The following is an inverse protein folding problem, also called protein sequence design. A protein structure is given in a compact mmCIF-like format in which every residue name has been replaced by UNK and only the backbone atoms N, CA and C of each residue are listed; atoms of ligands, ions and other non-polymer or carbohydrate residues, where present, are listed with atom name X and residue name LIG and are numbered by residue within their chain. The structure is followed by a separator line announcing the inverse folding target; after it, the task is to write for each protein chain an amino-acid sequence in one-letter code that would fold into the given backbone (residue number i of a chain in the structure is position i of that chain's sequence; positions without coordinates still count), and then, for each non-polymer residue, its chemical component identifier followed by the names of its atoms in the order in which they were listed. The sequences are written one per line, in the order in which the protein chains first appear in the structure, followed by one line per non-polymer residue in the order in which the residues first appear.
data_IF_695567312472
#
_entry.id   IF_695567312472
#
_cell.length_a   1.000
_cell.length_b   1.000
_cell.length_c   1.000
_cell.angle_alpha   90.00
_cell.angle_beta   90.00
_cell.angle_gamma   90.00
#
_symmetry.space_group_name_H-M   'P 1'
#
loop_
_entity.id
_entity.type
_entity.pdbx_description
1 polymer ?
#
# COMPACT_ATOMS: atom_id res chain seq x y z
N UNK A 1 -10.88 -11.14 13.47
CA UNK A 1 -12.21 -11.25 14.27
C UNK A 1 -12.96 -10.61 12.58
N UNK A 2 -13.75 -11.75 11.88
CA UNK A 2 -14.04 -11.60 10.96
C UNK A 2 -15.59 -10.58 11.17
N UNK A 3 -15.75 -9.85 10.99
CA UNK A 3 -16.69 -8.81 10.84
C UNK A 3 -17.94 -9.42 9.61
N UNK A 4 -19.04 -9.58 10.34
CA UNK A 4 -20.12 -9.95 9.25
C UNK A 4 -20.46 -9.03 7.64
N UNK A 5 -20.26 -7.57 7.98
CA UNK A 5 -19.96 -6.82 6.75
C UNK A 5 -18.99 -6.98 5.71
N UNK A 6 -17.60 -7.73 6.51
CA UNK A 6 -17.08 -7.61 5.72
C UNK A 6 -16.82 -8.89 4.58
N UNK A 7 -17.52 -10.08 5.38
CA UNK A 7 -17.56 -11.10 4.07
C UNK A 7 -18.93 -10.70 3.08
N UNK A 8 -19.79 -10.33 3.65
CA UNK A 8 -20.60 -9.70 2.68
C UNK A 8 -20.29 -8.61 1.47
N UNK A 9 -19.56 -7.99 2.14
CA UNK A 9 -18.44 -6.94 0.86
C UNK A 9 -17.26 -7.51 -0.15
N UNK A 10 -16.97 -8.78 0.89
CA UNK A 10 -16.27 -9.29 0.09
C UNK A 10 -16.73 -10.53 -0.93
N UNK A 11 -18.05 -10.81 -0.79
CA UNK A 11 -18.56 -11.65 -1.51
C UNK A 11 -19.48 -10.52 -2.63
N UNK A 12 -19.63 -9.56 -2.34
CA UNK A 12 -20.52 -8.73 -3.40
C UNK A 12 -19.29 -8.31 -4.18
N UNK A 13 -17.98 -8.17 -3.71
CA UNK A 13 -16.84 -8.10 -4.19
C UNK A 13 -16.94 -8.66 -5.69
N UNK A 14 -16.86 -10.22 -4.92
CA UNK A 14 -16.32 -11.28 -6.16
C UNK A 14 -17.65 -11.96 -7.07
N UNK A 15 -18.62 -10.71 -7.41
CA UNK A 15 -19.74 -10.89 -7.95
C UNK A 15 -19.20 -10.29 -9.27
N UNK A 16 -19.19 -11.27 -10.60
CA UNK A 16 -18.63 -10.98 -11.98
C UNK A 16 -18.84 -9.46 -12.32
N UNK A 17 -19.72 -9.31 -12.38
CA UNK A 17 -20.08 -7.52 -12.66
C UNK A 17 -19.68 -6.50 -11.72
N UNK A 18 -19.34 -6.67 -10.60
CA UNK A 18 -18.65 -6.05 -9.65
C UNK A 18 -17.33 -5.88 -9.96
N UNK A 19 -16.39 -7.26 -10.23
CA UNK A 19 -15.17 -7.17 -10.18
C UNK A 19 -15.03 -6.58 -12.10
N UNK A 20 -15.80 -6.48 -12.66
CA UNK A 20 -15.67 -6.02 -14.14
C UNK A 20 -15.82 -4.64 -14.05
N UNK A 21 -16.56 -3.75 -12.99
CA UNK A 21 -16.09 -2.46 -12.75
C UNK A 21 -15.48 -2.33 -12.06
N UNK A 22 -14.98 -3.41 -10.78
CA UNK A 22 -13.34 -2.56 -10.63
C UNK A 22 -12.10 -2.47 -11.92
N UNK A 23 -12.17 -3.73 -12.25
CA UNK A 23 -11.48 -3.55 -13.31
C UNK A 23 -11.02 -2.48 -14.06
N UNK A 24 -12.93 -2.32 -15.03
CA UNK A 24 -12.96 -0.90 -15.88
C UNK A 24 -11.96 0.39 -14.97
N UNK A 25 -12.56 1.06 -13.84
CA UNK A 25 -12.03 2.07 -12.51
C UNK A 25 -10.65 2.01 -13.04
N UNK A 26 -9.89 0.88 -12.59
CA UNK A 26 -8.76 0.72 -12.39
C UNK A 26 -7.85 1.09 -13.90
N UNK A 27 -8.18 0.44 -14.61
CA UNK A 27 -7.72 0.87 -15.90
C UNK A 27 -7.99 2.36 -16.31
N UNK A 28 -9.43 2.85 -16.09
CA UNK A 28 -9.76 4.38 -16.13
C UNK A 28 -8.47 5.66 -15.23
N UNK A 29 -8.12 4.87 -14.41
CA UNK A 29 -7.34 5.72 -13.97
C UNK A 29 -6.00 5.67 -13.73
N UNK A 30 -5.35 4.54 -13.97
CA UNK A 30 -4.49 4.39 -14.43
C UNK A 30 -4.15 5.30 -16.10
N UNK A 31 -4.21 6.00 -15.80
CA UNK A 31 -4.26 7.29 -17.56
C UNK A 31 -3.05 7.51 -17.28
N UNK A 32 -1.68 7.50 -16.78
CA UNK A 32 0.00 7.17 -16.67
C UNK A 32 0.52 5.95 -17.47
N UNK A 33 -0.25 4.79 -17.40
CA UNK A 33 0.22 3.43 -18.18
C UNK A 33 0.07 3.85 -19.96
N UNK A 34 0.89 3.21 -20.16
CA UNK A 34 1.00 2.77 -22.16
C UNK A 34 1.27 2.21 -22.27
N UNK A 35 0.64 2.00 -23.97
CA UNK A 35 0.94 0.90 -24.59
C UNK A 35 2.45 -0.12 -24.71
N UNK A 36 2.71 -1.04 -24.03
CA UNK A 36 4.07 -1.83 -23.96
C UNK A 36 4.96 -1.45 -22.66
N UNK A 37 4.03 -0.93 -21.72
CA UNK A 37 4.27 -0.91 -20.38
C UNK A 37 4.64 -1.95 -20.11
N UNK A 38 5.38 -2.33 -18.92
CA UNK A 38 5.85 -3.89 -18.08
C UNK A 38 5.59 -3.35 -16.62
N UNK A 39 4.39 -3.70 -15.98
CA UNK A 39 4.08 -3.59 -14.97
C UNK A 39 3.96 -4.49 -13.98
N UNK A 40 5.18 -4.47 -12.85
CA UNK A 40 5.50 -5.61 -11.45
C UNK A 40 4.57 -5.44 -10.66
N UNK A 41 4.21 -6.36 -10.70
CA UNK A 41 2.99 -6.48 -9.47
C UNK A 41 3.45 -7.30 -8.43
N UNK A 42 3.65 -6.30 -7.05
CA UNK A 42 3.88 -7.53 -5.84
C UNK A 42 2.85 -7.33 -4.83
N UNK A 43 1.71 -8.41 -5.26
CA UNK A 43 0.49 -8.67 -4.39
C UNK A 43 0.85 -10.19 -4.70
N UNK A 44 -0.52 -11.32 -3.92
CA UNK A 44 -0.38 -12.48 -4.62
C UNK A 44 -1.80 -12.57 -5.34
N UNK A 45 -1.70 -13.66 -6.44
CA UNK A 45 -2.90 -13.97 -7.16
C UNK A 45 -2.91 -15.36 -6.47
N UNK A 46 -3.75 -14.80 -4.92
CA UNK A 46 -4.48 -16.57 -4.11
C UNK A 46 -5.60 -16.81 -4.10
N UNK A 47 -6.24 -16.34 -4.56
CA UNK A 47 -8.01 -16.05 -5.13
C UNK A 47 -8.47 -15.53 -6.01
N UNK A 48 -9.52 -16.52 -6.66
CA UNK A 48 -10.94 -15.39 -8.01
C UNK A 48 -10.90 -14.00 -7.03
N UNK A 49 -10.62 -13.01 -7.99
CA UNK A 49 -10.97 -11.24 -7.66
C UNK A 49 -10.09 -10.64 -6.36
N UNK A 50 -8.95 -11.75 -6.12
CA UNK A 50 -7.36 -10.70 -5.71
C UNK A 50 -7.17 -9.24 -6.16
N UNK A 51 -6.69 -8.48 -5.36
CA UNK A 51 -6.25 -7.15 -5.54
C UNK A 51 -4.96 -7.44 -7.03
N UNK A 52 -4.73 -8.55 -6.65
CA UNK A 52 -3.54 -8.79 -8.08
C UNK A 52 -4.04 -8.75 -9.24
N UNK A 53 -4.95 -10.04 -9.46
CA UNK A 53 -5.83 -10.71 -10.75
C UNK A 53 -6.67 -9.04 -10.62
N UNK A 54 -7.29 -8.22 -9.88
CA UNK A 54 -7.84 -6.86 -10.70
C UNK A 54 -7.20 -6.14 -11.29
N UNK A 55 -5.85 -5.88 -10.93
CA UNK A 55 -4.64 -5.46 -10.89
C UNK A 55 -4.18 -5.87 -12.53
N UNK A 56 -3.96 -7.03 -12.34
CA UNK A 56 -3.03 -7.86 -13.70
C UNK A 56 -4.59 -7.36 -15.19
N UNK A 57 -5.33 -7.25 -14.65
CA UNK A 57 -6.64 -7.52 -16.04
C UNK A 57 -6.65 -6.11 -16.38
N UNK A 58 -6.77 -4.98 -15.09
CA UNK A 58 -6.50 -4.14 -15.95
C UNK A 58 -5.37 -3.02 -16.35
N UNK A 59 -4.34 -3.88 -15.95
CA UNK A 59 -3.25 -3.19 -16.75
C UNK A 59 -3.18 -3.76 -17.92
N UNK A 60 -3.54 -5.33 -18.62
CA UNK A 60 -4.04 -6.01 -19.68
C UNK A 60 -4.75 -4.99 -20.49
N UNK A 61 -5.70 -4.73 -19.72
CA UNK A 61 -6.53 -3.48 -20.55
C UNK A 61 -6.06 -2.47 -21.29
N UNK A 62 -5.02 -2.05 -20.78
CA UNK A 62 -4.17 -0.50 -20.90
C UNK A 62 -3.65 -1.07 -22.24
N UNK A 63 -3.35 -2.10 -23.17
CA UNK A 63 -2.25 -2.79 -23.59
C UNK A 63 -0.68 -2.95 -22.63
N UNK A 64 -0.66 -2.70 -21.64
CA UNK A 64 0.22 -3.25 -20.74
C UNK A 64 0.42 -4.60 -20.39
N UNK A 65 1.87 -4.92 -20.32
CA UNK A 65 2.23 -6.14 -19.85
C UNK A 65 2.34 -6.44 -18.25
N UNK A 66 1.42 -7.38 -17.85
CA UNK A 66 1.54 -7.46 -16.02
C UNK A 66 2.46 -8.58 -15.82
N UNK A 67 3.45 -8.70 -14.38
CA UNK A 67 4.25 -9.67 -14.71
C UNK A 67 4.52 -9.48 -12.91
N UNK A 68 3.53 -10.97 -12.49
CA UNK A 68 3.36 -11.08 -10.92
C UNK A 68 4.50 -11.62 -10.32
N UNK A 69 3.91 -11.89 -9.02
CA UNK A 69 4.73 -12.97 -8.08
C UNK A 69 3.68 -14.32 -8.26
N UNK A 70 4.48 -15.84 -8.31
CA UNK A 70 3.32 -16.38 -8.07
C UNK A 70 3.93 -17.27 -6.83
N UNK A 71 5.07 -17.74 -6.36
CA UNK A 71 5.33 -18.15 -4.95
C UNK A 71 6.53 -17.88 -4.38
N UNK A 72 7.47 -17.16 -4.69
CA UNK A 72 8.56 -17.09 -3.72
C UNK A 72 9.14 -15.49 -3.67
N UNK A 73 8.32 -15.26 -2.03
CA UNK A 73 8.13 -13.70 -2.44
C UNK A 73 9.46 -13.05 -1.75
N UNK A 74 10.49 -13.62 -1.67
CA UNK A 74 12.19 -13.30 -0.65
C UNK A 74 12.47 -12.33 -1.96
N UNK A 75 13.18 -11.30 -0.68
CA UNK A 75 13.75 -9.95 -1.63
C UNK A 75 14.45 -10.24 -2.68
N UNK A 76 15.13 -11.09 -2.72
CA UNK A 76 15.84 -11.46 -4.14
C UNK A 76 15.22 -11.70 -5.38
N UNK A 77 14.40 -12.78 -5.29
CA UNK A 77 13.46 -13.23 -6.48
C UNK A 77 12.29 -11.67 -6.31
N UNK A 78 12.20 -11.03 -5.78
CA UNK A 78 11.91 -9.31 -6.23
C UNK A 78 12.67 -8.99 -7.14
N UNK A 79 13.52 -8.72 -6.85
CA UNK A 79 14.98 -7.70 -7.24
C UNK A 79 14.97 -8.44 -8.80
N UNK A 80 15.24 -10.19 -8.78
CA UNK A 80 15.32 -10.60 -9.98
C UNK A 80 13.92 -10.32 -10.91
N UNK A 81 12.90 -10.53 -10.58
CA UNK A 81 11.48 -10.59 -11.37
C UNK A 81 12.07 -9.32 -11.82
N UNK A 82 11.58 -7.85 -11.20
CA UNK A 82 11.76 -6.62 -11.46
C UNK A 82 12.78 -6.19 -12.34
N UNK A 83 14.20 -6.64 -12.63
CA UNK A 83 15.01 -6.74 -13.25
C UNK A 83 14.66 -7.21 -14.86
N UNK A 84 14.85 -8.97 -14.40
CA UNK A 84 14.69 -9.13 -15.64
C UNK A 84 13.64 -9.19 -16.74
N UNK A 85 12.72 -8.64 -16.09
CA UNK A 85 11.18 -8.50 -16.79
C UNK A 85 11.48 -6.80 -17.57
N UNK A 86 12.26 -6.09 -17.08
CA UNK A 86 12.19 -4.47 -17.42
C UNK A 86 11.37 -3.73 -16.92
N UNK A 87 11.13 -4.06 -15.81
CA UNK A 87 9.51 -3.25 -15.67
C UNK A 87 10.16 -2.29 -15.53
N UNK A 88 9.53 -1.03 -15.90
CA UNK A 88 8.91 -0.09 -15.87
C UNK A 88 7.98 0.71 -14.73
N UNK A 89 7.41 0.16 -14.50
CA UNK A 89 6.23 0.62 -13.44
C UNK A 89 6.11 -0.71 -12.29
N UNK A 90 5.79 -0.20 -11.05
CA UNK A 90 5.85 -1.31 -10.09
C UNK A 90 4.51 -0.97 -9.00
N UNK A 91 3.79 -1.71 -8.99
CA UNK A 91 2.58 -1.58 -8.03
C UNK A 91 3.08 -2.72 -6.49
N UNK A 92 3.22 -2.29 -5.59
CA UNK A 92 3.28 -2.78 -4.16
C UNK A 92 3.78 -1.72 -3.49
N UNK A 93 2.77 -2.58 -1.85
CA UNK A 93 3.19 -1.62 -0.31
C UNK A 93 4.50 -1.17 -0.40
N UNK A 94 4.48 0.34 0.03
CA UNK A 94 5.35 1.39 -0.36
C UNK A 94 6.67 0.57 0.50
N UNK A 95 6.80 0.31 1.30
CA UNK A 95 8.24 -0.07 2.49
C UNK A 95 8.78 -1.25 1.34
N UNK A 96 7.66 -1.95 0.64
CA UNK A 96 8.80 -2.92 -0.69
C UNK A 96 9.37 -1.84 -1.33
N UNK A 97 8.51 -1.12 -2.12
CA UNK A 97 9.00 -0.42 -2.73
C UNK A 97 10.57 0.13 -2.47
N UNK A 98 10.59 0.82 -1.43
CA UNK A 98 11.88 1.46 -0.66
C UNK A 98 13.03 0.30 -0.59
N UNK A 99 12.55 -0.95 0.22
CA UNK A 99 13.37 -1.60 0.34
C UNK A 99 13.96 -1.97 -1.08
N UNK A 100 13.53 -2.64 -2.00
CA UNK A 100 13.43 -3.24 -3.19
C UNK A 100 14.78 -1.96 -3.58
N UNK A 101 14.20 -1.08 -3.78
CA UNK A 101 15.24 0.30 -4.26
C UNK A 101 16.65 0.31 -3.37
N UNK A 102 16.42 0.03 -2.18
CA UNK A 102 17.37 0.04 -1.80
C UNK A 102 18.76 -1.46 -1.50
N UNK A 103 17.60 -2.98 -1.52
CA UNK A 103 18.66 -3.68 -2.43
C UNK A 103 19.27 -3.84 -3.48
N UNK A 104 18.38 -2.91 -4.55
CA UNK A 104 18.72 -3.04 -6.00
C UNK A 104 20.38 -1.98 -5.53
N UNK A 105 20.43 -1.19 -4.93
CA UNK A 105 21.57 -0.17 -5.44
C UNK A 105 23.00 -0.96 -4.43
N UNK A 106 22.37 -1.57 -3.22
CA UNK A 106 23.12 -2.57 -2.90
C UNK A 106 23.67 -3.92 -3.19
N UNK A 107 22.79 -4.10 -4.28
CA UNK A 107 23.63 -5.18 -5.30
C UNK A 107 23.94 -4.81 -6.82
N UNK A 108 24.15 -3.58 -6.76
CA UNK A 108 24.18 -2.57 -8.01
C UNK A 108 23.76 -3.48 -9.32
N UNK A 109 22.00 -3.92 -9.13
CA UNK A 109 21.31 -4.12 -9.96
C UNK A 109 20.39 -2.69 -10.54
N UNK A 110 20.56 -2.73 -12.06
CA UNK A 110 19.55 -1.33 -12.07
C UNK A 110 18.30 -1.49 -11.99
N UNK A 111 17.66 -0.90 -11.97
CA UNK A 111 16.06 -1.13 -11.92
C UNK A 111 15.44 0.17 -12.86
N UNK A 112 14.46 -0.20 -13.72
CA UNK A 112 14.05 0.81 -14.23
C UNK A 112 12.70 1.25 -14.68
N UNK A 113 12.05 1.05 -13.20
CA UNK A 113 10.93 1.73 -12.85
C UNK A 113 10.77 3.38 -13.02
N UNK A 114 10.10 3.32 -13.27
CA UNK A 114 9.57 5.18 -13.56
C UNK A 114 8.72 5.65 -12.90
N UNK A 115 7.41 4.50 -12.74
CA UNK A 115 6.15 4.52 -12.20
C UNK A 115 5.86 4.01 -11.22
N UNK A 116 5.55 4.23 -10.13
CA UNK A 116 4.90 3.70 -8.94
C UNK A 116 3.45 3.87 -8.21
N UNK A 117 2.53 2.70 -7.99
CA UNK A 117 1.75 2.85 -7.30
C UNK A 117 1.63 2.18 -6.26
N UNK A 118 1.32 2.88 -4.66
CA UNK A 118 1.62 1.75 -3.67
C UNK A 118 -0.20 1.57 -3.55
N UNK A 119 -0.13 0.29 -2.79
CA UNK A 119 -1.00 -0.05 -2.40
C UNK A 119 -1.44 -1.30 -1.71
N UNK A 120 -2.20 -1.80 -0.61
CA UNK A 120 -1.87 -2.46 0.58
C UNK A 120 -1.72 -2.21 1.73
N UNK A 121 -0.81 -1.52 2.36
CA UNK A 121 -0.79 -0.45 3.14
C UNK A 121 -0.35 0.96 3.07
N UNK A 122 -0.92 2.27 3.94
CA UNK A 122 -1.14 3.38 4.05
C UNK A 122 0.03 3.51 3.54
N UNK A 123 0.22 4.73 2.52
CA UNK A 123 1.44 5.34 2.03
C UNK A 123 1.50 6.60 2.57
N UNK A 124 2.06 6.97 3.67
CA UNK A 124 2.49 7.90 4.38
C UNK A 124 2.95 9.29 3.29
N UNK A 125 3.38 10.66 3.92
CA UNK A 125 3.73 11.03 3.06
C UNK A 125 5.01 10.74 2.70
N UNK A 126 6.01 10.88 3.77
CA UNK A 126 7.10 10.38 4.01
C UNK A 126 7.81 9.37 3.32
N UNK A 127 6.94 8.69 2.99
CA UNK A 127 7.18 6.52 1.77
C UNK A 127 6.47 7.60 0.93
N UNK A 128 6.05 8.19 0.16
CA UNK A 128 5.66 8.81 -0.82
C UNK A 128 6.74 9.53 -1.42
N UNK A 129 7.37 10.75 -0.28
CA UNK A 129 8.30 11.07 -0.66
C UNK A 129 9.47 10.74 -1.16
N UNK A 130 10.15 10.11 0.09
CA UNK A 130 10.92 8.96 -0.29
C UNK A 130 11.63 8.33 -1.29
N UNK A 131 10.25 7.36 -2.11
CA UNK A 131 9.98 6.94 -3.35
C UNK A 131 10.47 7.90 -4.39
N UNK A 132 9.66 8.94 -4.46
CA UNK A 132 9.92 9.37 -5.35
C UNK A 132 11.24 10.72 -5.69
N UNK A 133 11.93 10.70 -4.78
CA UNK A 133 13.50 11.23 -4.79
C UNK A 133 14.19 10.37 -4.92
N UNK A 134 14.15 8.80 -4.54
CA UNK A 134 14.84 7.67 -4.63
C UNK A 134 14.97 7.66 -6.49
N UNK A 135 13.83 7.17 -6.54
CA UNK A 135 13.78 6.41 -8.08
C UNK A 135 13.30 8.06 -9.37
N UNK A 136 13.28 9.26 -8.93
CA UNK A 136 12.65 10.19 -9.37
C UNK A 136 11.92 9.93 -10.32
N UNK A 137 10.61 9.70 -9.55
CA UNK A 137 9.32 8.87 -10.68
C UNK A 137 8.11 9.80 -9.70
N UNK A 138 7.07 9.27 -10.60
CA UNK A 138 5.53 10.27 -10.57
C UNK A 138 5.11 8.61 -9.18
N UNK A 139 4.44 8.55 -8.37
CA UNK A 139 3.98 8.21 -7.55
C UNK A 139 2.71 8.30 -7.47
N UNK A 140 1.65 7.17 -7.70
CA UNK A 140 0.18 7.03 -6.90
C UNK A 140 -0.38 6.17 -6.32
N UNK A 141 -1.09 6.19 -5.29
CA UNK A 141 -1.87 5.88 -4.11
C UNK A 141 -3.35 4.46 -4.65
N UNK A 142 -3.30 3.49 -4.68
CA UNK A 142 -4.13 2.97 -4.83
C UNK A 142 -4.91 2.38 -3.17
N UNK A 143 -6.24 2.65 -2.67
CA UNK A 143 -7.02 2.26 -1.73
C UNK A 143 -7.78 1.40 -1.71
N UNK A 144 -7.56 -0.08 -1.38
CA UNK A 144 -7.82 -1.33 -1.05
C UNK A 144 -8.21 -1.57 0.43
N UNK A 145 -9.28 -1.49 1.00
CA UNK A 145 -9.46 -2.05 2.39
C UNK A 145 -8.64 -2.78 2.70
N UNK A 146 -8.61 -3.44 3.78
CA UNK A 146 -8.06 -4.88 4.37
C UNK A 146 -8.88 -6.00 3.67
N UNK A 147 -8.55 -7.19 3.03
CA UNK A 147 -8.76 -8.63 2.93
C UNK A 147 -10.04 -8.27 1.47
N UNK A 148 -10.27 -7.65 1.02
CA UNK A 148 -11.56 -7.48 0.78
C UNK A 148 -10.61 -6.79 -1.55
N UNK A 149 -11.11 -7.90 -1.87
CA UNK A 149 -10.57 -7.32 -3.91
C UNK A 149 -12.08 -6.03 -4.01
N UNK A 150 -12.14 -4.77 -2.96
CA UNK A 150 -12.61 -4.02 -3.51
C UNK A 150 -11.30 -2.35 -3.11
N UNK A 151 -11.56 -1.69 -4.20
CA UNK A 151 -10.83 -0.87 -5.28
C UNK A 151 -11.98 0.25 -4.06
N UNK A 152 -11.78 0.88 -3.76
CA UNK A 152 -12.12 2.14 -2.49
C UNK A 152 -11.75 3.56 -3.07
N UNK A 153 -10.94 3.41 -3.53
CA UNK A 153 -10.45 4.89 -4.06
C UNK A 153 -8.46 4.77 -4.73
N UNK A 154 -8.37 5.60 -5.74
CA UNK A 154 -6.98 6.09 -6.26
C UNK A 154 -6.66 6.94 -6.63
N UNK A 155 -5.60 7.38 -6.18
CA UNK A 155 -4.83 8.72 -6.40
C UNK A 155 -5.03 9.90 -7.91
N UNK A 156 -4.58 11.28 -7.88
CA UNK A 156 -4.48 11.23 -9.21
C UNK A 156 -3.31 12.15 -9.89
N UNK A 157 -2.17 11.79 -9.03
CA UNK A 157 -0.85 11.91 -9.00
C UNK A 157 -0.74 13.61 -8.56
N UNK A 158 -1.38 14.23 -8.64
CA UNK A 158 -1.38 15.65 -8.84
C UNK A 158 -1.92 16.35 -7.14
N UNK A 159 -2.30 15.66 -5.84
CA UNK A 159 -2.11 16.14 -4.79
C UNK A 159 -2.34 14.64 -3.98
N UNK A 160 -1.55 14.91 -3.07
CA UNK A 160 -1.93 14.07 -1.88
C UNK A 160 -3.02 12.62 -1.43
N UNK A 161 -3.26 11.50 -0.82
CA UNK A 161 -4.83 11.14 -0.90
C UNK A 161 -5.10 10.58 -2.22
N UNK A 162 -6.11 10.25 -1.80
CA UNK A 162 -6.75 9.15 -3.06
C UNK A 162 -8.49 9.52 -3.22
N UNK A 163 -8.95 9.89 -4.49
CA UNK A 163 -10.22 9.95 -4.93
C UNK A 163 -11.12 8.95 -4.70
N UNK A 164 -11.85 8.74 -3.64
CA UNK A 164 -13.38 7.89 -3.14
C UNK A 164 -13.37 7.15 -4.40
N UNK A 165 -13.93 6.12 -4.72
CA UNK A 165 -14.86 5.59 -5.85
C UNK A 165 -16.51 6.18 -5.10
N UNK A 166 -16.37 6.81 -5.29
CA UNK A 166 -18.08 7.32 -4.56
C UNK A 166 -19.59 7.31 -5.68
N UNK A 167 -19.21 6.89 -6.60
CA UNK A 167 -19.57 5.84 -7.14
C UNK A 167 -20.89 4.37 -6.94
N UNK A 168 -19.72 3.95 -6.05
CA UNK A 168 -20.55 2.58 -5.41
C UNK A 168 -20.13 2.61 -3.65
N UNK A 169 -18.91 3.58 -3.28
CA UNK A 169 -18.85 3.79 -1.88
C UNK A 169 -19.37 5.08 -1.22
N UNK A 170 -19.92 5.25 -0.11
CA UNK A 170 -19.88 6.06 1.11
C UNK A 170 -18.99 5.80 1.89
N UNK A 171 -18.74 7.03 2.83
CA UNK A 171 -17.37 7.12 3.82
C UNK A 171 -18.43 7.95 4.88
N UNK A 172 -17.74 7.56 6.15
CA UNK A 172 -17.83 8.39 7.19
C UNK A 172 -16.60 8.03 8.02
N UNK A 173 -16.10 9.16 8.45
CA UNK A 173 -15.02 9.29 9.47
C UNK A 173 -15.56 9.42 10.96
N UNK A 174 -15.27 8.92 11.98
CA UNK A 174 -15.87 8.84 13.20
C UNK A 174 -15.00 8.98 14.10
N UNK A 175 -15.26 9.71 15.66
CA UNK A 175 -14.57 8.92 16.53
C UNK A 175 -15.12 8.05 17.40
N UNK A 176 -14.09 7.70 18.19
CA UNK A 176 -14.19 6.71 19.21
C UNK A 176 -15.44 6.04 20.05
N UNK A 177 -16.44 6.81 20.25
CA UNK A 177 -17.87 6.69 20.42
C UNK A 177 -18.79 6.77 19.44
N UNK A 178 -18.66 6.49 17.89
CA UNK A 178 -18.83 6.65 16.45
C UNK A 178 -19.69 7.58 16.12
N UNK A 179 -18.91 8.70 16.56
CA UNK A 179 -19.79 9.97 16.19
C UNK A 179 -19.15 10.43 14.92
N UNK A 180 -19.62 10.76 13.61
CA UNK A 180 -19.01 11.66 12.64
C UNK A 180 -18.08 12.98 12.92
N UNK A 181 -16.92 13.00 12.68
CA UNK A 181 -15.74 14.19 13.12
C UNK A 181 -16.34 15.17 12.13
N UNK A 182 -15.91 16.01 12.13
CA UNK A 182 -15.91 17.48 11.23
C UNK A 182 -15.45 17.32 9.85
N UNK A 183 -15.28 17.60 8.91
CA UNK A 183 -14.46 17.17 7.28
C UNK A 183 -13.14 17.96 8.09
N UNK A 184 -12.27 17.25 7.28
CA UNK A 184 -10.73 16.86 7.88
C UNK A 184 -9.97 17.12 8.94
N UNK A 185 -11.04 16.21 10.04
CA UNK A 185 -10.85 15.75 11.16
C UNK A 185 -9.92 14.18 11.07
N UNK A 186 -9.16 13.83 11.63
CA UNK A 186 -8.72 12.52 11.89
C UNK A 186 -9.76 11.39 12.41
N UNK A 187 -10.33 10.54 11.98
CA UNK A 187 -10.78 9.69 13.26
C UNK A 187 -10.95 8.46 12.45
N UNK A 188 -11.89 7.31 12.94
CA UNK A 188 -12.01 6.48 12.15
C UNK A 188 -12.90 6.07 11.51
N UNK A 189 -12.38 5.01 9.88
CA UNK A 189 -12.77 5.25 8.95
C UNK A 189 -14.07 3.71 8.52
N UNK A 190 -15.04 4.42 8.26
CA UNK A 190 -16.41 3.60 8.19
C UNK A 190 -17.00 3.89 6.63
N UNK A 191 -16.77 2.40 5.73
CA UNK A 191 -17.07 2.64 4.40
C UNK A 191 -18.58 1.97 4.46
N UNK A 192 -19.51 2.09 3.61
CA UNK A 192 -20.43 1.49 3.10
C UNK A 192 -20.76 1.48 1.72
N UNK A 193 -21.75 0.99 1.21
CA UNK A 193 -22.44 0.43 -0.01
C UNK A 193 -23.60 1.20 0.12
N UNK A 194 -23.26 2.51 -1.29
CA UNK A 194 -24.36 3.72 -1.65
C UNK A 194 -25.70 3.38 -1.58
N UNK A 195 -25.98 1.66 -1.87
CA UNK A 195 -27.33 1.33 -2.83
C UNK A 195 -27.75 0.18 -1.54
N UNK A 196 -26.69 0.16 -0.42
CA UNK A 196 -27.12 -0.41 1.01
C UNK A 196 -26.59 0.03 1.99
N UNK A 197 -26.60 1.24 2.41
CA UNK A 197 -26.07 2.07 3.52
C UNK A 197 -25.87 1.44 4.82
N UNK A 198 -26.49 0.58 5.36
CA UNK A 198 -26.56 -0.30 6.34
C UNK A 198 -25.65 -1.33 6.79
N UNK A 199 -25.01 -1.18 5.51
CA UNK A 199 -23.89 -2.46 5.17
C UNK A 199 -22.78 -1.70 5.42
N UNK A 200 -22.68 -1.45 6.80
CA UNK A 200 -21.28 -0.50 7.05
C UNK A 200 -19.93 -1.21 7.39
N UNK A 201 -18.78 -1.02 7.21
CA UNK A 201 -17.67 -1.76 7.15
C UNK A 201 -16.99 -0.80 8.04
N UNK A 202 -16.02 -1.04 9.35
CA UNK A 202 -15.17 -0.51 10.31
C UNK A 202 -13.81 -0.95 9.39
N UNK A 203 -13.22 -0.36 8.20
CA UNK A 203 -12.12 -0.28 7.77
C UNK A 203 -11.08 -0.76 8.27
N UNK A 204 -10.88 -0.55 9.59
CA UNK A 204 -10.10 -0.64 11.11
C UNK A 204 -8.48 0.48 10.25
N UNK A 205 -8.73 1.49 9.46
CA UNK A 205 -7.89 2.22 9.09
C UNK A 205 -8.36 4.10 9.76
N UNK A 206 -7.34 4.87 9.98
CA UNK A 206 -8.34 6.11 10.17
C UNK A 206 -7.46 7.17 8.65
N UNK A 207 -8.93 8.17 8.66
CA UNK A 207 -8.22 8.90 7.88
C UNK A 207 -8.75 10.34 7.92
N UNK A 208 -8.92 11.65 6.61
CA UNK A 208 -9.09 12.52 6.86
C UNK A 208 -10.13 12.40 5.74
N UNK A 209 -11.62 12.75 6.02
CA UNK A 209 -12.42 13.21 4.37
C UNK A 209 -12.33 14.97 4.19
N UNK A 210 -12.14 15.14 2.88
CA UNK A 210 -11.80 16.29 2.48
C UNK A 210 -12.80 16.24 0.96
N UNK A 211 -13.51 17.56 1.24
CA UNK A 211 -14.24 18.04 0.16
C UNK A 211 -13.79 19.14 -0.94
N UNK A 212 -12.97 19.34 -0.46
CA UNK A 212 -12.48 20.55 -1.60
C UNK A 212 -12.38 20.04 -2.71
N UNK A 213 -12.65 20.66 -3.61
CA UNK A 213 -12.07 20.33 -4.99
C UNK A 213 -10.52 19.91 -4.80
N UNK A 214 -10.18 19.38 -5.83
CA UNK A 214 -8.52 18.53 -6.27
C UNK A 214 -7.94 19.24 -7.39
N UNK A 215 -6.77 19.94 -6.99
CA UNK A 215 -5.75 20.04 -7.92
C UNK A 215 -6.30 19.36 -9.60
N UNK A 216 -6.45 18.37 -9.42
CA UNK A 216 -6.75 17.67 -10.48
C UNK A 216 -8.05 18.19 -11.46
N UNK A 217 -9.08 19.09 -10.57
CA UNK A 217 -10.16 19.38 -11.17
C UNK A 217 -11.30 18.55 -11.10
N UNK A 218 -10.77 17.48 -10.69
CA UNK A 218 -12.08 16.50 -9.47
C UNK A 218 -13.16 17.23 -8.19
N UNK A 219 -14.41 16.73 -8.37
CA UNK A 219 -14.80 17.32 -7.17
C UNK A 219 -14.99 16.12 -6.03
N UNK A 220 -14.64 15.13 -7.12
CA UNK A 220 -14.99 13.67 -5.77
C UNK A 220 -14.35 13.99 -4.26
N UNK A 221 -15.21 13.47 -3.45
CA UNK A 221 -14.75 13.11 -2.07
C UNK A 221 -12.97 12.80 -1.84
N UNK A 222 -11.83 13.36 -1.58
CA UNK A 222 -10.51 12.74 -0.74
C UNK A 222 -10.45 12.13 0.21
N UNK A 223 -9.79 10.89 0.54
CA UNK A 223 -9.28 10.54 1.93
C UNK A 223 -7.91 10.82 2.10
N UNK A 224 -7.49 11.15 3.03
CA UNK A 224 -6.24 12.00 3.39
C UNK A 224 -5.67 11.41 4.39
N UNK A 225 -4.41 11.27 4.73
CA UNK A 225 -3.71 10.83 5.94
C UNK A 225 -3.94 9.32 6.31
N UNK A 226 -4.37 8.54 5.02
CA UNK A 226 -4.89 7.00 5.75
C UNK A 226 -3.81 6.24 6.39
N UNK A 227 -3.80 5.90 7.90
CA UNK A 227 -3.00 5.31 8.26
C UNK A 227 -3.64 3.90 9.51
N UNK A 228 -2.72 2.91 9.45
CA UNK A 228 -3.27 1.64 9.99
C UNK A 228 -1.91 1.33 11.02
N UNK A 229 -2.49 0.45 12.21
CA UNK A 229 -1.67 -0.23 13.27
C UNK A 229 -0.67 0.93 13.10
N UNK A 230 0.89 0.41 13.32
CA UNK A 230 1.73 1.14 14.09
C UNK A 230 1.80 2.90 12.87
N UNK A 231 1.53 2.73 11.68
CA UNK A 231 1.05 3.64 10.89
C UNK A 231 0.28 4.65 11.42
N UNK A 232 -0.66 4.61 12.65
CA UNK A 232 -1.60 5.34 13.41
C UNK A 232 -1.07 5.94 14.78
N UNK A 233 0.42 5.15 15.03
CA UNK A 233 0.60 5.74 16.49
C UNK A 233 1.66 6.36 15.95
N UNK A 234 1.83 8.16 16.37
CA UNK A 234 2.88 9.26 16.07
C UNK A 234 4.29 9.06 16.45
N UNK A 235 4.56 7.79 17.36
CA UNK A 235 5.60 7.36 17.53
C UNK A 235 6.44 6.90 17.12
N UNK A 236 5.91 5.57 16.78
CA UNK A 236 6.50 4.22 15.85
C UNK A 236 6.24 4.68 13.83
N UNK A 237 5.50 5.87 13.76
CA UNK A 237 5.27 6.26 12.35
C UNK A 237 6.79 7.26 12.56
N UNK A 238 6.90 7.98 13.46
CA UNK A 238 8.35 8.46 13.43
C UNK A 238 9.44 7.99 13.40
N UNK A 239 9.72 7.05 14.51
CA UNK A 239 10.68 5.62 14.28
C UNK A 239 10.85 5.22 12.98
N UNK A 240 10.08 4.91 12.34
CA UNK A 240 9.89 4.23 10.78
C UNK A 240 10.76 5.02 10.07
N UNK A 241 9.97 6.66 10.08
CA UNK A 241 10.37 6.76 9.39
C UNK A 241 12.01 7.15 9.18
N UNK A 242 12.63 7.42 11.05
CA UNK A 242 13.91 7.59 11.03
C UNK A 242 14.47 6.11 10.73
N UNK A 243 14.77 5.45 10.59
CA UNK A 243 14.68 3.68 10.15
C UNK A 243 14.90 3.74 8.70
N UNK A 244 13.69 4.00 7.96
CA UNK A 244 13.76 3.63 6.56
C UNK A 244 14.24 4.75 5.63
N UNK A 245 14.41 5.78 6.48
CA UNK A 245 15.55 6.74 5.75
C UNK A 245 17.47 6.39 5.54
N UNK A 246 17.56 5.78 6.30
CA UNK A 246 18.90 4.53 6.33
C UNK A 246 19.20 3.90 5.19
N UNK A 247 19.99 4.03 4.44
CA UNK A 247 20.16 2.83 2.91
C UNK A 247 21.16 1.52 3.48
N UNK A 248 21.64 1.82 4.82
CA UNK A 248 22.27 0.09 5.58
C UNK A 248 20.77 -1.02 6.17
N UNK A 249 19.76 0.30 6.10
CA UNK A 249 18.92 -0.81 6.80
C UNK A 249 17.20 -1.43 5.80
N UNK A 250 17.49 -2.53 5.20
CA UNK A 250 16.71 -2.99 4.32
C UNK A 250 15.32 -2.85 4.74
N UNK A 251 14.95 -3.32 5.97
CA UNK A 251 13.54 -3.50 6.62
C UNK A 251 13.30 -3.56 7.89
N UNK A 252 12.16 -2.74 8.25
CA UNK A 252 12.07 -3.05 10.06
C UNK A 252 10.53 -3.55 9.94
N UNK A 253 10.71 -3.69 11.52
CA UNK A 253 9.16 -4.35 12.25
C UNK A 253 9.24 -3.50 13.23
N UNK A 254 7.84 -3.06 13.52
CA UNK A 254 8.03 -2.19 14.95
C UNK A 254 6.46 -2.44 15.26
N UNK A 255 6.20 -2.65 16.67
CA UNK A 255 5.07 -3.02 17.99
C UNK A 255 5.32 -1.66 18.87
N UNK A 256 4.35 -1.23 19.39
CA UNK A 256 4.05 -1.27 20.96
C UNK A 256 4.30 -2.18 22.03
N UNK A 257 4.95 -2.68 22.61
CA UNK A 257 5.43 -3.44 23.56
C UNK A 257 5.10 -3.05 24.87
N UNK A 258 4.61 -4.26 25.91
CA UNK A 258 4.29 -3.27 27.45
C UNK A 258 4.79 -2.18 28.10
N UNK A 259 6.16 -2.09 27.92
CA UNK A 259 7.44 -1.11 28.29
C UNK A 259 7.99 0.03 27.14
N UNK A 260 7.23 -0.04 26.00
CA UNK A 260 7.73 0.75 24.63
C UNK A 260 7.44 0.66 23.16
N UNK A 261 8.84 0.68 22.36
CA UNK A 261 8.63 0.44 21.37
C UNK A 261 9.68 -0.56 21.41
N UNK A 262 8.83 -1.52 20.37
CA UNK A 262 10.07 -2.41 20.17
C UNK A 262 10.57 -3.01 18.43
N UNK A 263 11.24 -3.19 18.29
CA UNK A 263 12.46 -3.05 16.95
C UNK A 263 12.38 -4.33 16.85
N UNK A 264 12.05 -4.81 15.33
CA UNK A 264 12.99 -5.78 14.39
C UNK A 264 13.84 -5.13 13.15
N UNK A 265 14.99 -5.05 12.60
CA UNK A 265 15.56 -4.41 11.77
C UNK A 265 16.60 -5.73 11.19
N UNK A 266 16.60 -5.30 9.85
CA UNK A 266 17.28 -5.98 8.74
C UNK A 266 17.69 -4.67 8.03
N UNK A 267 19.08 -5.63 8.22
CA UNK A 267 20.53 -4.60 7.49
C UNK A 267 21.38 -5.58 7.07
N UNK A 268 21.84 -4.71 5.35
CA UNK A 268 22.86 -5.34 5.20
C UNK A 268 24.09 -5.79 5.69
N UNK A 269 24.81 -6.84 5.17
CA UNK A 269 25.72 -6.92 5.75
C UNK A 269 27.20 -5.83 5.42
N UNK A 270 28.22 -5.84 6.74
CA UNK A 270 28.76 -5.10 5.81
C UNK A 270 28.94 -3.25 5.92
N UNK A 271 27.54 -3.10 5.90
CA UNK A 271 27.13 -1.87 6.11
C UNK A 271 26.77 -1.18 7.64
N UNK A 272 27.56 0.37 7.87
CA UNK A 272 27.44 1.11 9.12
C UNK A 272 26.13 1.05 9.88
N UNK A 273 25.64 0.58 10.69
CA UNK A 273 24.69 0.81 11.75
C UNK A 273 24.33 2.67 11.98
N UNK A 274 23.63 3.75 11.75
CA UNK A 274 23.24 4.36 12.37
C UNK A 274 23.09 4.33 13.80
N UNK A 275 22.95 5.33 14.28
CA UNK A 275 22.59 5.23 16.09
C UNK A 275 21.04 4.86 15.65
N UNK A 276 20.45 4.12 16.20
CA UNK A 276 18.86 3.34 16.08
C UNK A 276 18.32 3.88 17.23
N UNK A 277 17.25 4.91 17.05
CA UNK A 277 16.03 5.01 18.13
C UNK A 277 15.95 4.28 19.52
N UNK A 278 15.52 4.94 20.25
CA UNK A 278 15.50 4.45 22.20
C UNK A 278 14.04 3.50 21.99
N UNK A 279 14.65 2.22 22.25
CA UNK A 279 13.38 0.55 22.49
C UNK A 279 13.01 0.28 23.35
N UNK A 280 12.21 -0.39 23.75
CA UNK A 280 11.88 -1.27 25.17
C UNK A 280 12.74 -2.63 24.89
N UNK A 281 12.28 -3.11 23.54
CA UNK A 281 13.09 -4.06 22.88
C UNK A 281 13.98 -4.07 21.29
N UNK A 282 15.14 -4.27 20.85
CA UNK A 282 15.95 -4.76 20.01
C UNK A 282 16.05 -5.52 19.28
N UNK A 283 15.65 -6.18 18.39
CA UNK A 283 16.59 -7.30 17.55
C UNK A 283 17.15 -6.54 16.10
N UNK A 284 18.37 -6.80 15.65
CA UNK A 284 18.83 -6.64 14.99
C UNK A 284 19.74 -7.62 14.23
N UNK A 285 19.46 -7.71 12.99
CA UNK A 285 20.23 -8.92 12.42
C UNK A 285 20.55 -8.61 10.67
N UNK A 286 21.28 -9.44 10.40
CA UNK A 286 21.87 -9.35 8.41
C UNK A 286 20.72 -9.93 8.05
N UNK A 287 20.67 -9.48 6.96
CA UNK A 287 19.53 -9.65 6.03
C UNK A 287 20.51 -11.07 5.49
N UNK A 288 19.49 -12.31 4.84
CA UNK A 288 19.52 -13.62 4.26
C UNK A 288 18.81 -13.62 3.30
N UNK A 289 20.01 -13.52 2.48
CA UNK A 289 19.12 -13.69 1.07
C UNK A 289 18.54 -14.79 0.71
N UNK A 290 18.42 -16.15 1.19
CA UNK A 290 17.99 -17.56 1.08
C UNK A 290 16.75 -17.70 1.80
N UNK A 291 16.18 -16.89 2.79
CA UNK A 291 15.20 -16.52 3.71
C UNK A 291 14.49 -15.68 3.67
N UNK A 292 15.05 -14.39 3.82
CA UNK A 292 14.26 -13.12 3.99
C UNK A 292 13.17 -12.78 2.94
N UNK A 293 12.32 -12.21 3.44
CA UNK A 293 10.89 -11.99 2.80
C UNK A 293 10.72 -10.62 3.26
N UNK A 294 10.14 -9.68 2.87
CA UNK A 294 9.47 -8.09 3.38
C UNK A 294 8.14 -8.40 4.24
N UNK A 295 8.50 -7.52 5.47
CA UNK A 295 7.65 -7.93 6.73
C UNK A 295 6.83 -7.29 6.46
N UNK A 296 6.59 -6.21 5.47
CA UNK A 296 5.16 -5.20 4.59
C UNK A 296 4.04 -6.63 4.43
N UNK A 297 4.53 -7.50 3.82
CA UNK A 297 3.81 -8.42 3.01
C UNK A 297 4.04 -10.08 2.98
N UNK A 298 2.85 -10.26 4.03
CA UNK A 298 2.75 -11.89 4.32
C UNK A 298 1.20 -12.42 3.35
N UNK A 299 1.36 -12.63 2.58
CA UNK A 299 0.21 -13.25 1.71
C UNK A 299 -0.70 -14.11 2.72
N UNK A 300 -1.65 -13.59 3.25
CA UNK A 300 -2.92 -14.26 3.86
C UNK A 300 -2.45 -14.24 5.47
N UNK A 301 -1.60 -13.30 6.05
CA UNK A 301 -1.47 -13.27 7.28
C UNK A 301 -1.81 -11.87 7.54
N UNK A 302 -2.67 -11.59 8.07
CA UNK A 302 -2.98 -9.94 8.73
C UNK A 302 -3.01 -10.34 9.95
N UNK A 303 -1.81 -10.24 10.36
CA UNK A 303 -1.54 -10.32 11.82
C UNK A 303 -1.02 -8.80 12.06
N UNK A 304 -2.45 -8.20 12.71
CA UNK A 304 -2.36 -6.87 13.41
C UNK A 304 -3.08 -6.81 14.40
#
# INVERSE_FOLDING_TARGET
MDHPALEKMAELARVPETLEKSIAYLAEKMTFLKDGDIVFICFAKDKPGSFAELMEKAVERKGAKAVLVEKDWRWMTLLRLAFSSRANVIVAPPLVVLGLMKLARYKGTPLYIRKVVTAGYPCLNWMAEGIARILDCETWGCFAPKGNCVVAGFSCGKSFGVHLRDDVYGVRIVDEKGAVVPDGELGEMVLFLKDQPEIEYPVGDRARLVKEPCDCGSEQLRLMDICHGSASDPELAKVGQELMSWTSILDCRLSRGSYGVEMEVVTFAGEKLPKLPPCAKRLVRNWNPEKDEPFFYVPGVNKY
#
